data_IF_759470287958
#
_entry.id   IF_759470287958
#
_cell.length_a   1.000
_cell.length_b   1.000
_cell.length_c   1.000
_cell.angle_alpha   90.00
_cell.angle_beta   90.00
_cell.angle_gamma   90.00
#
_symmetry.space_group_name_H-M   'P 1'
#
loop_
_entity.id
_entity.type
_entity.pdbx_description
1 polymer ?
#
# COMPACT_ATOMS: atom_id res chain seq x y z
N UNK A 1 15.84 26.13 -0.51
CA UNK A 1 16.10 26.66 -1.32
C UNK A 1 15.15 25.07 -2.18
N UNK A 2 13.20 25.24 -1.79
CA UNK A 2 12.41 24.27 -1.83
C UNK A 2 12.56 23.98 -3.47
N UNK A 3 13.09 22.83 -3.88
CA UNK A 3 13.22 22.39 -5.13
C UNK A 3 11.64 21.35 -5.61
N UNK A 4 10.81 22.15 -6.32
CA UNK A 4 9.62 21.44 -6.63
C UNK A 4 9.87 20.72 -8.14
N UNK A 5 9.91 19.37 -7.85
CA UNK A 5 9.89 19.06 -9.27
C UNK A 5 8.42 18.48 -9.68
N UNK A 6 8.34 19.36 -10.72
CA UNK A 6 6.91 19.08 -11.66
C UNK A 6 6.96 18.05 -12.70
N UNK A 7 6.59 16.77 -12.66
CA UNK A 7 6.01 15.54 -13.42
C UNK A 7 4.58 15.66 -13.70
N UNK A 8 5.03 15.88 -15.07
CA UNK A 8 3.58 15.92 -16.20
C UNK A 8 3.10 14.61 -16.78
N UNK A 9 1.87 14.50 -16.11
CA UNK A 9 1.32 13.25 -16.52
C UNK A 9 0.58 13.38 -17.86
N UNK A 10 0.92 12.48 -18.98
CA UNK A 10 0.66 12.71 -20.26
C UNK A 10 -0.49 11.35 -20.13
N UNK A 11 -1.78 12.03 -20.06
CA UNK A 11 -3.25 10.87 -20.97
C UNK A 11 -3.23 11.23 -22.16
N UNK A 12 -3.55 10.69 -23.38
CA UNK A 12 -3.95 10.61 -24.40
C UNK A 12 -5.47 11.16 -24.58
N UNK A 13 -5.85 12.14 -23.86
CA UNK A 13 -7.06 12.80 -24.16
C UNK A 13 -7.44 13.90 -23.47
N UNK A 14 -6.87 15.25 -24.03
CA UNK A 14 -6.93 16.62 -23.82
C UNK A 14 -7.64 16.52 -22.33
N UNK A 15 -6.46 16.88 -21.24
CA UNK A 15 -6.80 17.94 -20.19
C UNK A 15 -5.58 18.13 -19.18
N UNK A 16 -4.62 18.32 -19.98
CA UNK A 16 -3.67 18.38 -18.50
C UNK A 16 -3.64 18.79 -17.37
N UNK A 17 -3.93 18.06 -16.28
CA UNK A 17 -4.56 18.22 -15.25
C UNK A 17 -3.18 18.16 -14.54
N UNK A 18 -2.34 19.48 -13.82
CA UNK A 18 -1.83 20.15 -13.27
C UNK A 18 -2.00 19.61 -12.14
N UNK A 19 -2.11 18.34 -11.18
CA UNK A 19 -2.06 17.55 -9.96
C UNK A 19 -0.84 17.92 -9.41
N UNK A 20 -1.08 19.47 -8.35
CA UNK A 20 -0.02 19.23 -7.18
C UNK A 20 0.29 18.06 -6.65
N UNK A 21 1.09 16.91 -6.90
CA UNK A 21 1.50 16.05 -6.09
C UNK A 21 1.18 16.15 -4.61
N UNK A 22 1.02 15.45 -3.35
CA UNK A 22 1.17 16.22 -1.95
C UNK A 22 2.63 15.51 -1.97
N UNK A 23 3.25 16.72 -0.98
CA UNK A 23 4.53 16.57 -0.70
C UNK A 23 4.78 15.23 0.27
N UNK A 24 5.29 14.05 0.37
CA UNK A 24 5.35 12.90 1.23
C UNK A 24 6.15 13.30 2.51
N UNK A 25 4.98 13.61 3.54
CA UNK A 25 5.94 14.98 4.24
C UNK A 25 6.84 13.27 5.64
N UNK A 26 5.74 12.16 5.31
CA UNK A 26 5.93 10.86 6.23
C UNK A 26 6.03 9.78 5.14
N UNK A 27 7.42 9.23 4.98
CA UNK A 27 7.26 7.93 3.94
C UNK A 27 6.96 6.75 4.57
N UNK A 28 7.09 6.00 4.10
CA UNK A 28 6.69 4.09 4.62
C UNK A 28 7.76 3.61 5.52
N UNK A 29 9.05 3.99 5.68
CA UNK A 29 9.88 3.70 6.39
C UNK A 29 9.29 4.19 7.83
N UNK A 30 9.05 5.17 7.93
CA UNK A 30 9.37 6.20 9.25
C UNK A 30 7.40 5.60 10.06
N UNK A 31 6.67 5.21 8.86
CA UNK A 31 5.46 4.60 8.99
C UNK A 31 5.53 3.17 9.92
N UNK A 32 6.59 2.23 9.44
CA UNK A 32 7.26 0.98 10.16
C UNK A 32 7.95 0.88 11.31
N UNK A 33 8.49 2.20 11.14
CA UNK A 33 9.05 2.25 12.65
C UNK A 33 8.22 2.85 13.68
N UNK A 34 7.44 3.30 13.35
CA UNK A 34 6.33 3.77 14.84
C UNK A 34 5.49 2.79 15.11
N UNK A 35 4.94 2.25 13.74
CA UNK A 35 4.22 0.71 14.26
C UNK A 35 4.75 -0.27 15.11
N UNK A 36 6.22 -0.49 14.82
CA UNK A 36 6.84 -1.71 15.26
C UNK A 36 6.99 -0.88 16.91
N UNK A 37 6.95 0.18 17.20
CA UNK A 37 6.90 0.93 18.52
C UNK A 37 5.72 1.50 19.20
N UNK A 38 5.20 0.90 18.49
CA UNK A 38 3.51 1.22 19.21
C UNK A 38 3.33 2.75 19.53
N UNK A 39 4.08 3.44 18.61
CA UNK A 39 3.68 5.17 18.50
C UNK A 39 2.04 5.66 18.30
N UNK A 40 1.58 4.96 17.18
CA UNK A 40 0.54 5.38 16.36
C UNK A 40 -0.76 4.76 16.69
N UNK A 41 -1.35 5.35 17.34
CA UNK A 41 -3.20 5.21 18.14
C UNK A 41 -3.89 4.32 17.02
N UNK A 42 -4.54 3.30 17.04
CA UNK A 42 -5.32 3.01 15.74
C UNK A 42 -6.95 3.31 15.13
N UNK A 43 -7.03 4.39 16.12
CA UNK A 43 -7.86 4.83 14.89
C UNK A 43 -7.77 6.10 14.00
N UNK A 44 -6.50 6.60 14.53
CA UNK A 44 -5.23 7.19 13.49
C UNK A 44 -3.97 6.33 12.56
N UNK A 45 -4.20 5.38 12.36
CA UNK A 45 -3.70 4.30 11.64
C UNK A 45 -3.43 4.28 9.97
N UNK A 46 -4.97 4.59 9.47
CA UNK A 46 -5.40 4.70 8.20
C UNK A 46 -4.96 5.72 7.92
N UNK A 47 -5.39 6.97 8.30
CA UNK A 47 -4.85 8.44 8.43
C UNK A 47 -3.46 8.44 7.83
N UNK A 48 -2.38 7.78 8.59
CA UNK A 48 -1.07 7.63 8.70
C UNK A 48 -0.26 6.91 7.66
N UNK A 49 -1.59 5.85 7.23
CA UNK A 49 -1.41 5.07 6.41
C UNK A 49 -1.61 5.36 4.85
N UNK A 50 -2.14 6.59 4.39
CA UNK A 50 -2.46 7.26 3.30
C UNK A 50 -1.61 8.01 3.33
N UNK A 51 -1.33 8.83 4.12
CA UNK A 51 -0.22 9.97 4.09
C UNK A 51 1.10 8.94 3.96
N UNK A 52 1.29 8.30 4.60
CA UNK A 52 2.78 7.37 3.93
C UNK A 52 2.59 6.94 2.20
N UNK A 53 1.61 6.12 2.04
CA UNK A 53 1.81 5.45 0.64
C UNK A 53 0.74 5.98 -0.09
N UNK A 54 1.51 6.90 -1.55
CA UNK A 54 0.79 7.64 -1.92
C UNK A 54 -0.32 6.80 -2.88
N UNK A 55 0.04 5.66 -3.15
CA UNK A 55 -0.91 5.00 -4.05
C UNK A 55 -2.39 4.59 -3.31
N UNK A 56 -2.27 4.64 -1.81
CA UNK A 56 -3.55 4.74 -0.66
C UNK A 56 -4.35 6.12 -0.75
N UNK A 57 -3.83 7.49 -1.38
CA UNK A 57 -4.49 8.55 -0.98
C UNK A 57 -5.51 8.40 -1.86
N UNK A 58 -6.40 9.02 -0.88
CA UNK A 58 -7.92 9.24 -1.22
C UNK A 58 -8.07 10.20 -2.77
N UNK A 59 -7.36 10.98 -3.01
CA UNK A 59 -7.37 12.07 -4.09
C UNK A 59 -6.57 12.01 -4.83
N UNK A 60 -5.00 11.75 -4.91
CA UNK A 60 -4.14 11.55 -5.54
C UNK A 60 -3.96 10.59 -5.92
N UNK A 61 -3.87 9.43 -4.69
CA UNK A 61 -3.37 8.64 -5.22
C UNK A 61 -3.51 7.31 -6.29
N UNK A 62 -2.59 6.48 -6.89
CA UNK A 62 -2.90 5.92 -7.98
C UNK A 62 -4.06 5.27 -8.06
N UNK A 63 -4.73 4.36 -6.81
CA UNK A 63 -6.13 4.06 -7.20
C UNK A 63 -6.96 4.93 -7.17
N UNK A 64 -7.10 5.45 -6.52
CA UNK A 64 -8.11 7.32 -7.33
C UNK A 64 -8.22 7.45 -8.09
N UNK A 65 -6.45 8.12 -9.37
CA UNK A 65 -6.79 8.44 -10.12
C UNK A 65 -6.92 7.75 -11.26
N UNK A 66 -7.07 6.44 -10.84
CA UNK A 66 -7.08 5.08 -12.20
C UNK A 66 -8.43 4.77 -12.02
N UNK A 67 -9.59 5.48 -10.90
CA UNK A 67 -10.45 5.21 -10.46
C UNK A 67 -11.47 3.37 -10.11
N UNK A 68 -10.23 3.22 -9.26
CA UNK A 68 -10.24 1.59 -9.00
C UNK A 68 -10.69 1.72 -6.96
N UNK A 69 -11.73 2.40 -6.50
CA UNK A 69 -12.16 2.70 -5.77
C UNK A 69 -12.32 1.55 -4.35
N UNK A 70 -12.91 0.85 -5.30
CA UNK A 70 -13.03 -0.76 -4.46
C UNK A 70 -11.62 -1.27 -4.38
N UNK A 71 -10.85 -1.75 -5.13
CA UNK A 71 -9.20 -1.70 -4.81
C UNK A 71 -8.44 -1.19 -3.82
N UNK A 72 -8.55 0.49 -3.21
CA UNK A 72 -8.42 0.80 -2.97
C UNK A 72 -8.66 0.24 -1.51
N UNK A 73 -9.97 0.92 -0.82
CA UNK A 73 -10.34 -0.46 0.38
C UNK A 73 -9.46 -1.39 0.81
N UNK A 74 -9.98 -2.23 -0.69
CA UNK A 74 -8.91 -3.85 -0.47
C UNK A 74 -7.53 -3.53 0.34
N UNK A 75 -7.25 -2.69 -0.41
CA UNK A 75 -5.13 -2.38 -0.11
C UNK A 75 -5.59 -2.16 1.29
N UNK A 76 -6.04 -0.94 1.37
CA UNK A 76 -6.28 -0.06 2.80
C UNK A 76 -6.19 -1.37 3.89
N UNK A 77 -7.51 -2.34 3.59
CA UNK A 77 -7.72 -3.52 4.48
C UNK A 77 -6.79 -4.35 4.91
N UNK A 78 -5.98 -4.84 3.66
CA UNK A 78 -4.60 -5.83 3.58
C UNK A 78 -4.23 -5.07 4.72
N UNK A 79 -3.33 -3.76 4.08
CA UNK A 79 -2.24 -3.35 4.85
C UNK A 79 -2.34 -3.09 6.32
N UNK A 80 -3.73 -2.61 6.68
CA UNK A 80 -4.29 -2.55 8.34
C UNK A 80 -4.58 -4.08 9.43
N UNK A 81 -5.05 -5.01 8.07
CA UNK A 81 -4.51 -6.47 9.01
C UNK A 81 -3.14 -6.87 9.37
N UNK A 82 -2.70 -6.35 8.28
CA UNK A 82 -0.60 -6.98 9.01
C UNK A 82 -0.73 -6.05 9.60
N UNK A 83 -0.67 -4.76 9.42
CA UNK A 83 -0.52 -3.77 10.90
C UNK A 83 -1.01 -4.20 12.31
N UNK A 84 -2.13 -4.44 12.43
CA UNK A 84 -3.23 -5.01 13.55
C UNK A 84 -2.43 -6.64 13.98
N UNK A 85 -2.28 -7.33 13.23
CA UNK A 85 -1.26 -8.49 13.33
C UNK A 85 0.14 -8.75 14.03
N UNK A 86 1.06 -7.54 13.28
CA UNK A 86 2.32 -7.47 13.83
C UNK A 86 1.97 -5.99 15.09
N UNK A 87 1.01 -5.74 15.50
CA UNK A 87 0.99 -4.76 16.52
C UNK A 87 -0.01 -5.67 17.62
N UNK A 88 -0.75 -6.75 17.55
CA UNK A 88 -1.17 -7.26 18.62
C UNK A 88 -2.66 -6.71 18.48
N UNK A 89 -2.95 -5.83 17.93
CA UNK A 89 -4.32 -5.13 18.03
C UNK A 89 -5.56 -5.78 17.51
N UNK A 90 -5.74 -6.93 18.23
CA UNK A 90 -7.19 -7.80 18.46
C UNK A 90 -8.43 -6.71 18.11
N UNK A 91 -8.49 -5.73 18.84
CA UNK A 91 -9.43 -5.05 19.33
C UNK A 91 -10.08 -4.42 18.16
N UNK A 92 -8.83 -3.58 17.59
CA UNK A 92 -8.98 -2.80 16.35
C UNK A 92 -9.05 -3.72 15.04
N UNK A 93 -8.76 -4.58 14.70
CA UNK A 93 -9.11 -5.86 13.72
C UNK A 93 -10.54 -6.19 14.03
N UNK A 94 -10.87 -6.45 14.56
CA UNK A 94 -12.49 -7.22 15.06
C UNK A 94 -13.60 -5.98 15.16
N UNK A 95 -13.19 -5.01 15.72
CA UNK A 95 -14.71 -4.03 15.94
C UNK A 95 -15.14 -3.64 14.82
N UNK A 96 -14.50 -3.56 13.56
CA UNK A 96 -15.60 -3.02 12.01
C UNK A 96 -16.12 -3.94 11.66
N UNK A 97 -15.80 -5.56 12.27
CA UNK A 97 -16.32 -6.76 11.31
C UNK A 97 -17.88 -6.77 12.17
N UNK A 98 -18.67 -7.28 11.21
CA UNK A 98 -19.88 -7.79 12.32
C UNK A 98 -19.90 -9.15 12.68
N UNK A 99 -20.61 -9.44 13.32
CA UNK A 99 -21.02 -10.57 14.97
C UNK A 99 -20.58 -11.79 14.09
N UNK A 100 -21.32 -12.30 12.86
CA UNK A 100 -21.17 -13.37 12.16
C UNK A 100 -20.02 -13.92 11.49
N UNK A 101 -19.28 -13.20 11.48
CA UNK A 101 -17.73 -12.91 10.65
C UNK A 101 -16.33 -12.89 11.44
N UNK A 102 -16.79 -12.28 12.57
CA UNK A 102 -15.62 -11.42 13.65
C UNK A 102 -15.13 -12.92 13.87
N UNK A 103 -13.43 -12.42 13.76
CA UNK A 103 -12.31 -13.52 14.40
C UNK A 103 -12.69 -13.53 15.51
N UNK A 104 -12.39 -14.68 16.02
CA UNK A 104 -12.65 -15.21 17.71
C UNK A 104 -10.83 -15.13 18.36
N UNK A 105 -10.76 -15.06 19.70
CA UNK A 105 -9.79 -14.96 20.17
C UNK A 105 -8.25 -16.19 19.83
N UNK A 106 -8.94 -17.38 19.06
CA UNK A 106 -8.27 -19.00 18.97
C UNK A 106 -7.98 -18.51 18.16
N UNK A 107 -8.37 -18.22 16.81
CA UNK A 107 -8.31 -17.48 15.08
C UNK A 107 -7.08 -17.33 15.01
N UNK A 108 -7.15 -15.59 16.37
CA UNK A 108 -6.36 -14.44 16.34
C UNK A 108 -4.92 -15.01 16.85
N UNK A 109 -5.06 -15.99 17.53
CA UNK A 109 -3.76 -16.74 18.12
C UNK A 109 -3.20 -17.53 17.19
N UNK A 110 -3.82 -17.89 16.00
CA UNK A 110 -3.52 -18.91 15.54
C UNK A 110 -2.73 -17.95 14.05
N UNK A 111 -2.99 -17.32 13.95
CA UNK A 111 -2.43 -15.93 12.84
C UNK A 111 -1.40 -15.20 13.18
N UNK A 112 -1.73 -15.34 14.84
CA UNK A 112 -0.68 -14.38 15.35
C UNK A 112 1.23 -15.74 15.42
N UNK A 113 0.67 -16.37 15.64
CA UNK A 113 1.64 -17.85 15.37
C UNK A 113 2.63 -17.62 13.99
N UNK A 114 1.58 -17.46 13.08
CA UNK A 114 2.39 -17.26 12.00
C UNK A 114 3.23 -15.92 11.74
N UNK A 115 2.80 -14.88 12.47
CA UNK A 115 3.38 -13.33 12.12
C UNK A 115 4.98 -13.83 13.51
N UNK A 116 4.62 -14.44 14.67
CA UNK A 116 5.77 -14.67 15.23
C UNK A 116 6.65 -15.57 15.29
N UNK A 117 6.43 -16.47 14.00
CA UNK A 117 7.04 -17.29 13.38
C UNK A 117 8.33 -16.63 12.19
N UNK A 118 7.64 -15.51 11.41
CA UNK A 118 7.71 -14.75 10.49
C UNK A 118 8.77 -13.68 11.14
N UNK A 119 8.23 -13.30 12.37
CA UNK A 119 9.77 -12.27 12.97
C UNK A 119 9.87 -11.21 12.16
N UNK A 120 8.78 -10.83 11.53
CA UNK A 120 9.17 -9.08 10.39
C UNK A 120 10.24 -8.41 10.84
N UNK A 121 10.99 -7.85 10.21
CA UNK A 121 11.64 -6.55 10.70
C UNK A 121 11.40 -5.27 9.88
N UNK A 122 11.88 -3.86 10.46
CA UNK A 122 11.48 -3.06 9.47
C UNK A 122 11.71 -2.60 8.07
N UNK A 123 12.43 -3.64 7.24
CA UNK A 123 12.02 -3.74 6.09
C UNK A 123 11.32 -4.83 5.43
N UNK A 124 11.57 -5.53 6.21
CA UNK A 124 10.28 -6.87 5.67
C UNK A 124 8.87 -5.91 6.18
N UNK A 125 8.48 -5.69 7.12
CA UNK A 125 7.30 -4.70 6.85
C UNK A 125 6.96 -3.75 5.97
N UNK A 126 7.79 -2.98 5.68
CA UNK A 126 8.01 -1.66 4.54
C UNK A 126 7.66 -2.94 3.23
N UNK A 127 8.29 -3.50 3.33
CA UNK A 127 8.35 -4.49 1.68
C UNK A 127 6.60 -4.96 1.64
N UNK A 128 6.24 -5.59 2.53
CA UNK A 128 5.02 -5.76 2.42
C UNK A 128 4.18 -4.93 2.45
N UNK A 129 3.86 -3.78 3.53
CA UNK A 129 2.85 -3.08 2.68
C UNK A 129 3.07 -2.08 2.02
N UNK A 130 3.91 -1.81 0.83
CA UNK A 130 4.22 -1.56 -0.49
C UNK A 130 3.63 -2.14 -0.75
N UNK A 131 3.72 -3.88 -1.24
CA UNK A 131 3.86 -4.48 -1.83
C UNK A 131 1.78 -5.03 -2.01
N UNK A 132 1.54 -4.63 -0.30
CA UNK A 132 -0.38 -5.06 -0.24
C UNK A 132 -1.20 -3.54 -1.25
N UNK A 133 -0.09 -2.58 -0.93
CA UNK A 133 -0.56 -1.06 -1.67
C UNK A 133 -0.52 -1.34 -2.84
N UNK A 134 0.18 -1.88 -3.91
CA UNK A 134 0.17 -1.90 -5.09
C UNK A 134 -0.43 -2.79 -5.78
N UNK A 135 -0.42 -4.25 -4.63
CA UNK A 135 -0.86 -5.39 -5.54
C UNK A 135 -2.19 -5.71 -5.98
N UNK A 136 -3.49 -4.28 -5.47
CA UNK A 136 -4.61 -4.34 -6.55
C UNK A 136 -4.52 -4.06 -7.77
N UNK A 137 -3.20 -2.95 -8.15
CA UNK A 137 -3.51 -2.40 -9.42
C UNK A 137 -2.70 -3.33 -10.28
N UNK A 138 -2.27 -4.63 -10.34
CA UNK A 138 -2.22 -5.43 -11.25
C UNK A 138 -3.61 -6.25 -11.71
N UNK A 139 -4.43 -6.47 -10.62
CA UNK A 139 -5.58 -6.63 -11.20
C UNK A 139 -6.47 -5.82 -12.21
N UNK A 140 -6.30 -4.74 -11.86
CA UNK A 140 -7.16 -3.25 -12.68
C UNK A 140 -6.95 -3.75 -14.05
N UNK A 141 -8.43 -4.20 -15.07
CA UNK A 141 -8.50 -4.41 -16.10
C UNK A 141 -8.08 -2.98 -16.95
N UNK A 142 -8.39 -1.69 -16.36
CA UNK A 142 -8.00 -0.62 -17.21
C UNK A 142 -6.49 -0.38 -16.96
N UNK A 143 -5.62 -0.75 -15.88
CA UNK A 143 -4.09 -0.69 -16.15
C UNK A 143 -3.68 -1.56 -17.23
N UNK A 144 -4.48 -2.89 -16.83
CA UNK A 144 -3.78 -4.12 -17.77
C UNK A 144 -3.99 -4.03 -19.45
N UNK A 145 -4.83 -3.37 -19.67
CA UNK A 145 -5.22 -2.91 -21.13
C UNK A 145 -4.32 -1.75 -21.44
N UNK A 146 -3.58 -0.78 -20.83
CA UNK A 146 -2.42 0.04 -21.38
C UNK A 146 -1.37 -0.57 -21.21
N UNK A 147 -1.17 -1.92 -20.78
CA UNK A 147 0.64 -2.27 -20.69
C UNK A 147 0.40 -3.51 -21.98
N UNK A 148 1.91 -3.72 -22.22
CA UNK A 148 2.18 -4.75 -23.47
C UNK A 148 1.16 -6.19 -22.97
N UNK A 149 0.65 -6.99 -23.94
CA UNK A 149 -0.47 -7.60 -23.96
C UNK A 149 0.80 -9.00 -23.23
N UNK A 150 1.84 -9.57 -23.15
CA UNK A 150 2.66 -10.11 -22.73
C UNK A 150 2.74 -9.89 -20.75
N UNK A 151 2.34 -8.74 -20.61
CA UNK A 151 2.46 -8.24 -19.46
C UNK A 151 0.57 -8.28 -18.41
N UNK A 152 -0.30 -8.62 -19.10
CA UNK A 152 -1.53 -8.20 -18.95
C UNK A 152 -2.31 -9.27 -17.79
N UNK A 153 -1.68 -10.20 -17.42
CA UNK A 153 -2.12 -10.71 -16.12
C UNK A 153 -1.61 -10.28 -14.72
N UNK A 154 -1.94 -10.81 -13.42
CA UNK A 154 -2.05 -9.84 -12.59
C UNK A 154 -0.30 -9.43 -12.01
N UNK A 155 0.18 -10.55 -11.56
CA UNK A 155 1.52 -10.52 -11.58
C UNK A 155 2.63 -10.46 -12.96
N UNK A 156 2.63 -10.57 -13.46
CA UNK A 156 3.67 -9.52 -14.56
C UNK A 156 3.18 -8.15 -14.86
N UNK A 157 1.28 -7.89 -14.69
CA UNK A 157 1.21 -6.66 -14.79
C UNK A 157 1.87 -5.91 -13.74
N UNK A 158 2.34 -6.28 -12.43
CA UNK A 158 2.82 -5.61 -11.13
C UNK A 158 3.92 -5.73 -11.48
N UNK A 159 4.74 -6.64 -12.06
CA UNK A 159 6.47 -6.34 -12.50
C UNK A 159 6.68 -5.07 -13.77
N UNK A 160 5.62 -5.39 -14.30
CA UNK A 160 6.11 -4.35 -15.34
C UNK A 160 5.24 -2.78 -14.68
N UNK A 161 4.39 -2.79 -13.92
CA UNK A 161 4.26 -1.34 -13.00
C UNK A 161 5.55 -0.73 -12.63
N UNK A 162 5.98 -1.94 -11.20
CA UNK A 162 7.33 -1.81 -10.68
C UNK A 162 8.61 -1.55 -11.58
N UNK A 163 9.01 -1.97 -12.94
CA UNK A 163 9.85 -1.58 -13.97
C UNK A 163 9.82 -0.43 -14.65
N UNK A 164 8.43 0.10 -14.61
CA UNK A 164 8.46 0.52 -16.36
C UNK A 164 7.69 1.92 -15.89
N UNK A 165 7.02 1.87 -15.01
CA UNK A 165 5.98 3.01 -14.33
C UNK A 165 5.80 3.08 -12.91
N UNK A 166 6.97 3.79 -12.37
CA UNK A 166 7.19 4.15 -11.10
C UNK A 166 6.62 5.80 -10.60
N UNK A 167 5.91 6.60 -11.72
CA UNK A 167 5.06 7.44 -10.79
C UNK A 167 3.59 6.66 -10.72
N UNK A 168 3.23 5.46 -11.10
CA UNK A 168 1.76 5.17 -10.72
C UNK A 168 2.54 4.08 -9.49
N UNK A 169 3.76 3.41 -9.44
CA UNK A 169 3.65 3.26 -7.66
C UNK A 169 5.33 3.66 -6.97
N UNK A 170 4.52 4.88 -6.64
CA UNK A 170 5.66 5.67 -6.04
C UNK A 170 6.55 5.02 -4.70
N UNK A 171 5.88 4.35 -4.02
CA UNK A 171 6.23 4.42 -2.81
C UNK A 171 7.54 3.06 -3.44
N UNK A 172 7.62 2.41 -3.83
CA UNK A 172 8.87 1.79 -4.70
C UNK A 172 10.23 2.13 -4.36
N UNK A 173 9.83 3.62 -4.60
CA UNK A 173 11.88 4.28 -4.44
C UNK A 173 11.60 4.15 -2.80
N UNK A 174 11.06 4.12 -2.01
CA UNK A 174 10.88 4.08 -0.98
C UNK A 174 11.71 3.11 -0.39
N UNK A 175 11.87 1.73 -1.14
CA UNK A 175 12.40 0.74 -0.43
C UNK A 175 13.74 0.26 -0.61
N UNK A 176 14.65 -0.47 0.60
CA UNK A 176 16.11 -1.14 0.16
C UNK A 176 15.90 -1.98 -0.29
N UNK A 177 17.42 -2.01 -1.52
CA UNK A 177 17.73 -3.38 -2.49
C UNK A 177 17.16 -4.58 -1.52
N UNK A 178 17.02 -4.80 -0.04
CA UNK A 178 16.83 -6.04 0.63
C UNK A 178 15.28 -5.80 0.34
N UNK A 179 14.39 -4.74 0.79
CA UNK A 179 13.12 -5.04 0.73
C UNK A 179 12.23 -5.08 -1.25
N UNK A 180 12.98 -4.14 -1.76
CA UNK A 180 12.77 -4.60 -2.92
C UNK A 180 13.29 -5.95 -3.89
N UNK A 181 14.15 -6.81 -2.59
CA UNK A 181 13.95 -8.39 -3.51
C UNK A 181 13.17 -8.96 -2.49
N UNK A 182 12.43 -8.78 -1.77
CA UNK A 182 11.45 -9.71 -1.25
C UNK A 182 10.31 -9.69 -2.22
N UNK A 183 10.10 -8.42 -2.53
CA UNK A 183 8.88 -8.38 -3.90
C UNK A 183 8.84 -8.80 -4.86
N UNK A 184 10.43 -9.21 -5.68
CA UNK A 184 10.52 -9.87 -7.08
C UNK A 184 10.23 -10.71 -7.13
#
# INVERSE_FOLDING_TARGET
>A
ASCTTLETFRTENSLSVQVEMPVIVYGPKALCQDVLKGNIPADQMLGKLQESLLELDPEFGSHSLLSLPGEREKSESACLSVIALVTDNFEGFTKPQAPAVRLNAEQWGQLRQLISWASPDEETLQAVLVLLAIRSLGKSKRVTQQIPATAQRPEPALLYLMENMGNVVPSMDSLSKRSYALIR
#
